data_IF_996200637721
#
_entry.id   IF_996200637721
#
_cell.length_a   1.000
_cell.length_b   1.000
_cell.length_c   1.000
_cell.angle_alpha   90.00
_cell.angle_beta   90.00
_cell.angle_gamma   90.00
#
_symmetry.space_group_name_H-M   'P 1'
#
loop_
_entity.id
_entity.type
_entity.pdbx_description
1 polymer ?
#
# COMPACT_ATOMS: atom_id res chain seq x y z
N UNK A 1 66.41 36.75 43.32
CA UNK A 1 65.22 36.21 43.80
C UNK A 1 64.11 35.99 42.33
N UNK A 2 64.21 35.10 41.63
CA UNK A 2 63.39 34.46 40.23
C UNK A 2 62.20 33.25 40.90
N UNK A 3 61.14 34.17 40.48
CA UNK A 3 59.96 33.73 40.86
C UNK A 3 59.49 33.08 39.03
N UNK A 4 59.23 31.16 39.13
CA UNK A 4 59.09 30.66 38.40
C UNK A 4 57.36 30.89 38.21
N UNK A 5 56.95 31.26 37.18
CA UNK A 5 55.08 30.99 36.43
C UNK A 5 54.85 29.78 36.31
N UNK A 6 54.30 29.26 36.46
CA UNK A 6 54.08 27.47 36.34
C UNK A 6 52.75 27.88 35.75
N UNK A 7 52.33 27.89 34.76
CA UNK A 7 51.27 27.86 33.28
C UNK A 7 50.57 26.67 33.99
N UNK A 8 49.69 26.19 34.51
CA UNK A 8 48.59 25.38 34.34
C UNK A 8 47.82 25.12 33.05
N UNK A 9 48.04 24.43 31.80
CA UNK A 9 46.72 24.95 30.77
C UNK A 9 45.85 23.40 31.06
N UNK A 10 44.49 23.96 31.49
CA UNK A 10 43.52 23.01 31.38
C UNK A 10 43.25 22.63 30.50
N UNK A 11 43.11 21.33 29.72
CA UNK A 11 42.56 20.55 28.68
C UNK A 11 41.42 20.14 29.20
N UNK A 12 40.47 21.49 28.75
CA UNK A 12 38.85 20.45 28.42
C UNK A 12 38.20 19.61 27.36
N UNK A 13 38.35 18.11 27.65
CA UNK A 13 37.57 17.18 26.92
C UNK A 13 36.43 17.33 26.93
N UNK A 14 36.02 17.90 25.88
CA UNK A 14 34.90 18.13 25.94
C UNK A 14 33.72 16.31 25.06
N UNK A 15 33.37 15.90 25.42
CA UNK A 15 32.40 14.81 25.16
C UNK A 15 31.44 14.72 24.19
N UNK A 16 31.80 14.47 22.99
CA UNK A 16 30.70 14.92 22.15
C UNK A 16 29.60 13.43 22.38
N UNK A 17 28.08 13.71 22.83
CA UNK A 17 27.70 13.02 23.12
C UNK A 17 26.60 12.52 22.00
N UNK A 18 27.32 11.62 21.16
CA UNK A 18 26.26 11.55 20.01
C UNK A 18 24.99 10.58 20.01
N UNK A 19 24.35 11.21 20.04
CA UNK A 19 22.63 10.70 20.24
C UNK A 19 22.08 10.13 18.69
N UNK A 20 22.15 8.84 19.44
CA UNK A 20 21.73 7.70 18.05
C UNK A 20 20.39 7.67 18.18
N UNK A 21 19.46 8.69 17.43
CA UNK A 21 18.10 8.49 17.41
C UNK A 21 17.89 7.18 16.78
N UNK A 22 17.74 6.32 17.51
CA UNK A 22 16.88 4.85 16.96
C UNK A 22 16.02 4.96 16.63
N UNK A 23 15.59 5.44 14.93
CA UNK A 23 14.05 5.59 14.09
C UNK A 23 13.44 4.31 14.44
N UNK A 24 12.56 4.33 15.53
CA UNK A 24 11.92 3.08 15.56
C UNK A 24 10.86 3.09 14.18
N UNK A 25 10.69 1.88 13.28
CA UNK A 25 10.53 1.72 12.44
C UNK A 25 8.79 0.97 12.96
N UNK A 26 7.93 1.83 12.92
CA UNK A 26 6.79 2.26 13.07
C UNK A 26 6.10 0.39 12.66
N UNK A 27 6.08 -0.62 13.02
CA UNK A 27 5.79 -1.97 13.20
C UNK A 27 4.24 -1.82 12.73
N UNK A 28 3.45 -1.38 11.25
CA UNK A 28 2.27 -1.75 11.31
C UNK A 28 1.65 -2.81 11.79
N UNK A 29 0.74 -2.98 13.11
CA UNK A 29 -0.15 -3.99 13.71
C UNK A 29 -1.74 -4.29 13.13
N UNK A 30 -2.06 -4.72 12.85
CA UNK A 30 -3.37 -4.68 12.13
C UNK A 30 -4.24 -5.07 12.84
N UNK A 31 -4.19 -5.22 13.95
CA UNK A 31 -4.85 -4.97 15.39
C UNK A 31 -5.42 -3.82 16.14
N UNK A 32 -3.98 -3.25 15.72
CA UNK A 32 -4.24 -1.45 16.70
C UNK A 32 -4.35 -0.82 15.71
N UNK A 33 -4.21 -0.45 13.96
CA UNK A 33 -4.26 0.18 13.13
C UNK A 33 -5.55 0.19 12.44
N UNK A 34 -6.28 0.76 12.17
CA UNK A 34 -7.85 0.81 11.41
C UNK A 34 -6.83 1.01 10.07
N UNK A 35 -7.45 0.02 9.39
CA UNK A 35 -7.69 -0.09 8.00
C UNK A 35 -8.58 0.76 7.46
N UNK A 36 -7.67 2.23 6.43
CA UNK A 36 -8.31 2.56 5.28
C UNK A 36 -8.96 2.01 4.55
N UNK A 37 -10.39 2.51 4.57
CA UNK A 37 -11.26 2.38 3.11
C UNK A 37 -10.73 3.01 2.05
N UNK A 38 -10.32 2.14 0.75
CA UNK A 38 -10.51 3.03 -0.59
C UNK A 38 -12.03 2.84 -1.16
N UNK A 39 -11.80 4.34 -2.01
CA UNK A 39 -13.16 4.19 -2.86
C UNK A 39 -13.62 2.78 -3.22
N UNK A 40 -14.46 1.91 -3.35
CA UNK A 40 -15.02 0.69 -4.21
C UNK A 40 -14.30 1.16 -6.22
N UNK A 41 -14.01 0.28 -6.39
CA UNK A 41 -13.52 0.00 -8.04
C UNK A 41 -14.75 -1.19 -8.50
N UNK A 42 -15.58 0.09 -9.53
CA UNK A 42 -16.75 -0.56 -10.04
C UNK A 42 -16.63 -0.95 -11.21
N UNK A 43 -17.00 -1.96 -11.76
CA UNK A 43 -17.00 -2.48 -13.07
C UNK A 43 -18.18 -3.28 -14.27
N UNK A 44 -18.26 -2.57 -14.87
CA UNK A 44 -19.61 -2.15 -15.82
C UNK A 44 -20.60 -1.47 -15.04
N UNK A 45 -21.37 -0.68 -15.71
CA UNK A 45 -22.47 -0.12 -15.73
C UNK A 45 -23.73 -0.72 -16.37
N UNK A 46 -25.03 -0.46 -16.13
CA UNK A 46 -25.98 -0.85 -16.98
C UNK A 46 -26.11 -0.66 -18.04
N UNK A 47 -25.21 0.28 -18.92
CA UNK A 47 -25.20 1.04 -19.95
C UNK A 47 -23.95 0.52 -20.52
N UNK A 48 -22.96 -0.06 -20.26
CA UNK A 48 -21.79 0.34 -20.50
C UNK A 48 -20.85 -1.09 -19.33
N UNK A 49 -20.78 -2.13 -20.40
CA UNK A 49 -19.62 -3.29 -19.84
C UNK A 49 -18.27 -2.82 -19.58
N UNK A 50 -17.69 -2.03 -20.26
CA UNK A 50 -16.14 -1.37 -20.16
C UNK A 50 -16.36 -0.04 -18.90
N UNK A 51 -17.06 0.30 -18.71
CA UNK A 51 -16.99 1.30 -17.04
C UNK A 51 -15.94 0.43 -16.25
N UNK A 52 -15.07 1.40 -15.89
CA UNK A 52 -14.54 0.83 -14.49
C UNK A 52 -14.11 2.68 -14.10
N UNK A 53 -14.41 2.66 -12.79
CA UNK A 53 -14.23 4.11 -11.78
C UNK A 53 -14.03 3.41 -10.42
N UNK A 54 -13.17 4.26 -9.64
CA UNK A 54 -12.24 4.81 -9.72
C UNK A 54 -10.68 4.58 -10.86
N UNK A 55 -9.97 5.44 -11.36
CA UNK A 55 -8.80 5.24 -12.41
C UNK A 55 -7.87 5.48 -11.89
N UNK A 56 -7.97 6.07 -10.64
CA UNK A 56 -6.48 6.25 -9.66
C UNK A 56 -6.63 6.06 -8.22
N UNK A 57 -5.80 5.52 -7.60
CA UNK A 57 -5.22 5.30 -6.30
C UNK A 57 -4.55 6.07 -5.65
N UNK A 58 -4.52 6.68 -4.28
CA UNK A 58 -3.04 6.96 -3.57
C UNK A 58 -2.78 6.80 -2.56
N UNK A 59 -1.73 5.53 -1.85
CA UNK A 59 -1.57 4.38 -0.80
C UNK A 59 -0.26 5.46 -0.58
N UNK A 60 -0.12 5.21 1.00
CA UNK A 60 0.95 5.28 1.33
C UNK A 60 1.72 4.07 2.49
N UNK A 61 3.27 3.72 1.98
CA UNK A 61 3.94 2.67 2.50
C UNK A 61 3.79 2.69 3.98
N UNK A 62 3.12 0.86 4.31
CA UNK A 62 3.01 0.68 5.72
C UNK A 62 1.59 1.12 6.05
N UNK A 63 0.61 1.70 5.57
CA UNK A 63 -0.93 1.83 5.71
C UNK A 63 -1.29 0.75 5.32
N UNK A 64 -2.20 0.15 6.55
CA UNK A 64 -3.30 -0.99 6.08
C UNK A 64 -4.29 -0.50 5.24
N UNK A 65 -4.88 -1.25 3.78
CA UNK A 65 -5.97 -0.89 2.94
C UNK A 65 -7.29 -1.98 2.81
N UNK A 66 -8.66 -1.83 3.12
CA UNK A 66 -9.52 -2.50 2.55
C UNK A 66 -10.11 -2.10 0.78
N UNK A 67 -9.94 -2.78 -0.04
CA UNK A 67 -10.37 -2.46 -1.30
C UNK A 67 -11.57 -3.23 -1.82
N UNK A 68 -12.23 -2.76 -1.99
CA UNK A 68 -13.65 -3.43 -2.37
C UNK A 68 -13.27 -3.10 -3.73
N UNK A 69 -13.87 -4.81 -4.77
CA UNK A 69 -14.16 -4.33 -5.99
C UNK A 69 -15.38 -4.92 -6.50
N UNK A 70 -15.96 -4.72 -7.33
CA UNK A 70 -17.18 -4.66 -7.54
C UNK A 70 -17.68 -4.88 -8.93
N UNK A 71 -18.46 -6.45 -9.12
CA UNK A 71 -18.90 -6.24 -11.09
C UNK A 71 -20.68 -5.92 -11.05
N UNK A 72 -20.61 -4.96 -11.74
CA UNK A 72 -22.04 -4.68 -11.52
C UNK A 72 -22.65 -5.09 -12.62
N UNK A 73 -22.88 -6.21 -13.52
CA UNK A 73 -22.55 -6.97 -14.60
C UNK A 73 -22.43 -8.26 -15.08
N UNK A 74 -22.90 -8.73 -15.72
CA UNK A 74 -23.01 -10.41 -15.82
C UNK A 74 -21.56 -10.15 -17.14
N UNK A 75 -21.15 -9.56 -17.06
CA UNK A 75 -19.66 -9.34 -17.94
C UNK A 75 -18.63 -9.89 -17.36
N UNK A 76 -17.63 -11.23 -17.69
CA UNK A 76 -16.53 -11.82 -17.54
C UNK A 76 -15.54 -10.36 -16.81
N UNK A 77 -14.74 -10.57 -15.94
CA UNK A 77 -14.17 -9.38 -15.62
C UNK A 77 -12.75 -9.84 -14.51
N UNK A 78 -12.10 -10.16 -15.07
CA UNK A 78 -10.41 -10.73 -14.91
C UNK A 78 -9.70 -9.36 -14.44
N UNK A 79 -9.50 -8.75 -13.47
CA UNK A 79 -9.24 -7.75 -12.66
C UNK A 79 -7.16 -8.57 -12.01
N UNK A 80 -6.23 -8.03 -12.85
CA UNK A 80 -5.14 -7.81 -12.84
C UNK A 80 -4.30 -6.68 -12.69
N UNK A 81 -3.26 -7.01 -11.55
CA UNK A 81 -1.87 -6.12 -11.17
C UNK A 81 -1.29 -6.63 -10.65
N UNK A 82 -0.26 -7.93 -11.69
CA UNK A 82 0.67 -8.39 -10.66
C UNK A 82 1.82 -7.57 -10.37
N UNK A 83 2.47 -6.55 -10.50
CA UNK A 83 3.14 -5.90 -10.36
C UNK A 83 3.15 -4.94 -8.87
N UNK A 84 1.95 -4.74 -8.38
CA UNK A 84 1.21 -3.95 -6.95
C UNK A 84 0.92 -5.47 -6.19
N UNK A 85 0.36 -6.63 -6.89
CA UNK A 85 0.38 -8.03 -5.45
C UNK A 85 1.21 -8.14 -5.11
N UNK A 86 2.86 -8.35 -6.14
CA UNK A 86 4.21 -8.79 -5.18
C UNK A 86 4.38 -7.51 -4.47
N UNK A 87 4.31 -6.23 -4.76
CA UNK A 87 4.56 -5.37 -3.32
C UNK A 87 3.63 -4.81 -2.72
N UNK A 88 2.79 -5.92 -2.43
CA UNK A 88 1.92 -5.39 -1.25
C UNK A 88 1.66 -6.80 0.02
N UNK A 89 1.12 -7.09 1.45
CA UNK A 89 1.84 -7.78 2.16
C UNK A 89 -0.16 -8.27 2.03
N UNK A 90 -0.42 -9.42 1.35
CA UNK A 90 -2.17 -9.60 1.76
C UNK A 90 -2.49 -10.08 3.26
N UNK A 91 -3.40 -9.53 3.93
CA UNK A 91 -3.89 -10.00 4.96
C UNK A 91 -5.16 -11.37 4.59
N UNK A 92 -6.16 -10.42 4.03
CA UNK A 92 -7.00 -11.81 3.06
C UNK A 92 -7.92 -11.24 2.30
N UNK A 93 -8.61 -11.68 1.45
CA UNK A 93 -9.36 -11.28 0.56
C UNK A 93 -10.94 -12.05 0.87
N UNK A 94 -11.91 -11.53 1.49
CA UNK A 94 -13.29 -11.55 1.34
C UNK A 94 -14.03 -12.19 0.27
N UNK A 95 -14.91 -12.94 0.30
CA UNK A 95 -16.11 -13.34 -0.97
C UNK A 95 -16.68 -13.67 0.15
N UNK A 96 -18.18 -12.49 0.35
CA UNK A 96 -19.34 -13.27 1.18
C UNK A 96 -19.20 -13.78 2.23
N UNK A 97 -19.26 -15.07 2.38
CA UNK A 97 -18.83 -15.68 3.77
C UNK A 97 -17.57 -16.15 3.72
N UNK A 98 -16.65 -16.56 2.96
CA UNK A 98 -15.36 -16.69 2.64
C UNK A 98 -14.36 -15.99 2.80
N UNK A 99 -13.11 -16.36 3.64
CA UNK A 99 -11.81 -15.64 3.68
C UNK A 99 -10.54 -16.77 3.26
N UNK A 100 -9.91 -15.85 2.66
CA UNK A 100 -8.87 -16.83 1.80
C UNK A 100 -7.72 -15.84 2.18
N UNK A 101 -6.73 -17.16 2.37
CA UNK A 101 -5.64 -16.87 3.14
C UNK A 101 -4.41 -16.90 2.00
N UNK A 102 -3.79 -16.15 1.52
CA UNK A 102 -2.63 -16.32 0.35
C UNK A 102 -1.86 -15.01 0.37
N UNK A 103 -0.75 -15.44 0.15
CA UNK A 103 0.72 -14.43 0.04
C UNK A 103 0.66 -13.79 -1.09
N UNK A 104 0.33 -13.94 -2.22
CA UNK A 104 -0.22 -12.93 -3.22
C UNK A 104 -1.16 -13.48 -4.30
N UNK A 105 -1.51 -12.67 -5.30
CA UNK A 105 -2.52 -12.70 -5.82
C UNK A 105 -1.98 -12.71 -7.23
N UNK A 106 -2.55 -13.19 -8.41
CA UNK A 106 -2.35 -13.13 -10.10
C UNK A 106 -3.66 -12.36 -10.38
N UNK A 107 -5.28 -12.77 -10.22
CA UNK A 107 -6.00 -12.20 -10.81
C UNK A 107 -7.35 -12.74 -10.08
N UNK A 108 -8.10 -11.40 -10.23
CA UNK A 108 -9.67 -11.73 -9.34
C UNK A 108 -10.27 -11.50 -10.47
N UNK A 109 -10.67 -12.92 -10.75
CA UNK A 109 -11.84 -13.20 -11.84
C UNK A 109 -13.13 -13.36 -11.30
N UNK A 110 -14.35 -12.38 -12.03
CA UNK A 110 -15.61 -12.35 -11.70
C UNK A 110 -16.59 -12.80 -12.95
N UNK A 111 -16.89 -13.86 -12.78
CA UNK A 111 -18.01 -14.99 -14.16
C UNK A 111 -19.49 -14.12 -13.69
N UNK A 112 -19.65 -13.43 -12.80
CA UNK A 112 -20.95 -12.92 -12.48
C UNK A 112 -20.78 -11.58 -11.86
N UNK A 113 -22.03 -11.12 -11.65
CA UNK A 113 -22.62 -10.24 -10.56
C UNK A 113 -22.16 -10.16 -9.14
N UNK A 114 -20.88 -9.52 -8.56
CA UNK A 114 -20.15 -10.05 -7.26
C UNK A 114 -19.39 -8.75 -6.92
N UNK A 115 -19.36 -8.91 -5.38
CA UNK A 115 -17.81 -8.34 -4.87
C UNK A 115 -16.78 -8.93 -4.04
N UNK A 116 -15.61 -8.86 -3.92
CA UNK A 116 -14.61 -9.16 -3.22
C UNK A 116 -13.79 -8.02 -2.81
N UNK A 117 -13.27 -7.95 -1.48
CA UNK A 117 -12.57 -7.22 -0.76
C UNK A 117 -11.04 -8.08 0.00
N UNK A 118 -9.98 -6.85 -1.05
CA UNK A 118 -9.24 -7.04 -0.64
C UNK A 118 -8.31 -6.47 0.44
N UNK A 119 -7.99 -7.33 1.85
CA UNK A 119 -7.27 -6.70 2.73
C UNK A 119 -5.68 -6.52 2.77
N UNK A 120 -5.15 -5.58 2.93
CA UNK A 120 -3.61 -5.37 2.46
C UNK A 120 -2.49 -4.45 2.85
N UNK A 121 -1.72 -4.38 3.31
CA UNK A 121 -0.55 -3.46 3.36
C UNK A 121 0.17 -3.01 2.34
N UNK A 122 0.18 -2.04 1.92
CA UNK A 122 1.40 -1.44 0.94
C UNK A 122 2.60 -1.37 1.52
N UNK A 123 4.16 -2.01 1.03
CA UNK A 123 5.09 -2.26 1.34
C UNK A 123 6.12 -1.61 0.72
N UNK A 124 5.81 -1.41 -1.11
CA UNK A 124 6.88 -0.89 -1.49
C UNK A 124 6.12 0.38 -2.32
N UNK A 125 7.33 1.82 -2.03
CA UNK A 125 6.45 3.09 -2.78
C UNK A 125 7.32 2.45 -4.46
N UNK A 126 6.27 2.60 -5.30
CA UNK A 126 6.04 3.28 -6.75
C UNK A 126 4.71 3.26 -7.22
N UNK A 127 4.53 3.03 -8.64
CA UNK A 127 3.37 3.78 -9.71
C UNK A 127 3.60 1.92 -10.36
N UNK A 128 2.22 1.45 -9.94
CA UNK A 128 1.64 0.53 -10.35
C UNK A 128 0.46 0.53 -11.24
N UNK A 129 0.02 -0.75 -12.44
CA UNK A 129 -1.14 -0.50 -12.97
C UNK A 129 -1.31 -1.11 -12.65
N UNK A 130 -3.11 -1.45 -12.85
CA UNK A 130 -4.03 -2.16 -12.72
C UNK A 130 -4.94 -2.36 -13.89
N UNK A 131 -5.20 -3.39 -14.21
CA UNK A 131 -6.33 -3.88 -15.81
C UNK A 131 -7.60 -4.80 -15.36
N UNK A 132 -8.50 -4.87 -16.54
CA UNK A 132 -9.12 -5.49 -16.65
C UNK A 132 -8.61 -6.38 -17.87
N UNK A 133 -8.02 -7.56 -17.50
CA UNK A 133 -7.81 -8.63 -18.49
C UNK A 133 -8.16 -8.20 -19.95
N UNK A 134 -7.90 -8.23 -20.81
CA UNK A 134 -8.57 -8.13 -22.52
C UNK A 134 -9.69 -6.90 -22.76
N UNK A 135 -9.80 -5.76 -21.77
CA UNK A 135 -10.27 -5.12 -22.07
C UNK A 135 -9.28 -3.41 -21.81
N UNK A 136 -8.26 -3.63 -21.87
CA UNK A 136 -7.02 -2.61 -21.45
C UNK A 136 -7.24 -1.46 -22.90
N UNK A 137 -7.66 -1.92 -24.14
CA UNK A 137 -7.78 -1.15 -25.22
C UNK A 137 -9.48 -0.65 -25.17
N UNK A 138 -10.09 -0.90 -24.45
CA UNK A 138 -11.44 -0.19 -24.04
C UNK A 138 -11.03 1.10 -23.21
N UNK A 139 -10.21 1.12 -22.51
CA UNK A 139 -9.73 2.15 -21.27
C UNK A 139 -10.07 1.00 -20.14
N UNK A 140 -10.13 -0.06 -19.69
CA UNK A 140 -10.03 -0.64 -18.68
C UNK A 140 -8.92 -0.56 -17.70
N UNK A 141 -7.94 0.70 -17.79
CA UNK A 141 -6.61 0.39 -17.27
C UNK A 141 -6.56 1.44 -15.73
N UNK A 142 -6.26 1.23 -14.93
CA UNK A 142 -6.30 2.40 -14.01
C UNK A 142 -4.54 2.27 -13.23
N UNK A 143 -4.30 3.67 -12.40
CA UNK A 143 -3.20 3.98 -11.92
C UNK A 143 -3.05 3.89 -9.89
N UNK A 144 -2.26 3.03 -9.41
CA UNK A 144 -2.23 3.03 -8.01
C UNK A 144 -0.69 3.39 -7.69
N UNK A 145 -0.83 4.69 -6.86
CA UNK A 145 0.11 5.50 -6.72
C UNK A 145 0.61 5.03 -5.56
N UNK A 146 1.95 4.50 -5.03
CA UNK A 146 2.05 4.47 -3.98
C UNK A 146 3.08 5.27 -2.81
N UNK A 147 2.67 6.31 -1.96
CA UNK A 147 4.01 7.15 -2.44
C UNK A 147 4.96 6.79 -0.78
N UNK A 148 6.01 7.26 -0.55
CA UNK A 148 6.93 6.90 0.87
C UNK A 148 5.99 7.12 2.30
N UNK A 149 5.87 6.50 3.41
CA UNK A 149 5.74 6.76 4.55
C UNK A 149 6.86 8.09 4.82
N UNK A 150 5.50 8.97 5.34
CA UNK A 150 6.20 10.09 5.22
C UNK A 150 7.68 9.76 7.11
N UNK A 151 9.01 9.89 6.26
CA UNK A 151 9.51 9.82 7.57
C UNK A 151 9.72 10.78 8.61
N UNK A 152 9.16 10.51 10.05
CA UNK A 152 9.52 11.50 10.55
C UNK A 152 10.36 11.30 11.32
#
# INVERSE_FOLDING_TARGET
>A
MKQKFVVLAAIALGAVVLSTASAEAQMFDPAVHKLQRLEPLVLGSKDNNFHMAPKEYKLKVGQGYRWKIKAETDFEYGVIAPAFFRNIWIRKVEMGSLEVKTATLEELEFEDVGEVELFFVAIRPGTYQFSVRGAEERGMVGTIVVESGDSS
#
